data_IF_941588715454
#
_entry.id   IF_941588715454
#
_cell.length_a   1.000
_cell.length_b   1.000
_cell.length_c   1.000
_cell.angle_alpha   90.00
_cell.angle_beta   90.00
_cell.angle_gamma   90.00
#
_symmetry.space_group_name_H-M   'P 1'
#
loop_
_entity.id
_entity.type
_entity.pdbx_description
1 polymer ?
#
# COMPACT_ATOMS: atom_id res chain seq x y z
N UNK A 1 -7.48 22.73 41.63
CA UNK A 1 -6.95 22.38 40.44
C UNK A 1 -7.90 23.20 39.05
N UNK A 2 -7.25 23.78 38.29
CA UNK A 2 -7.79 24.93 37.36
C UNK A 2 -7.42 23.42 36.19
N UNK A 3 -8.87 22.90 35.72
CA UNK A 3 -8.43 22.06 34.25
C UNK A 3 -8.52 23.19 33.45
N UNK A 4 -7.40 23.10 32.95
CA UNK A 4 -7.05 24.56 31.48
C UNK A 4 -8.20 24.02 30.59
N UNK A 5 -8.99 24.71 30.14
CA UNK A 5 -9.95 24.54 28.86
C UNK A 5 -9.48 23.95 27.74
N UNK A 6 -9.47 22.89 27.51
CA UNK A 6 -9.13 22.30 25.95
C UNK A 6 -9.41 22.73 24.64
N UNK A 7 -8.63 23.60 24.45
CA UNK A 7 -9.10 24.35 22.90
C UNK A 7 -8.40 23.65 21.49
N UNK A 8 -9.33 23.19 20.74
CA UNK A 8 -8.61 22.93 19.14
C UNK A 8 -8.55 24.17 18.14
N UNK A 9 -7.52 24.75 17.86
CA UNK A 9 -7.22 25.48 16.34
C UNK A 9 -6.69 24.90 15.10
N UNK A 10 -7.93 25.43 13.76
CA UNK A 10 -7.11 24.79 13.04
C UNK A 10 -6.09 26.15 12.56
N UNK A 11 -4.73 25.69 12.15
CA UNK A 11 -4.10 26.44 12.18
C UNK A 11 -3.04 26.73 10.78
N UNK A 12 -3.72 25.60 9.98
CA UNK A 12 -3.29 25.78 8.24
C UNK A 12 -4.08 25.05 7.80
N UNK A 13 -4.43 25.05 6.07
CA UNK A 13 -5.47 24.44 5.61
C UNK A 13 -5.47 23.09 6.13
N UNK A 14 -5.25 21.75 6.51
CA UNK A 14 -5.29 20.78 6.73
C UNK A 14 -4.66 20.04 8.26
N UNK A 15 -4.35 21.44 9.19
CA UNK A 15 -3.66 21.17 10.16
C UNK A 15 -4.48 21.89 11.65
N UNK A 16 -3.95 21.20 12.50
CA UNK A 16 -5.28 21.58 14.18
C UNK A 16 -3.82 21.14 14.86
N UNK A 17 -3.97 22.61 15.78
CA UNK A 17 -3.57 22.15 17.04
C UNK A 17 -5.16 22.00 18.27
N UNK A 18 -4.53 20.95 19.24
CA UNK A 18 -5.46 21.05 20.83
C UNK A 18 -3.88 21.60 22.01
N UNK A 19 -4.95 22.90 22.37
CA UNK A 19 -4.32 23.54 23.24
C UNK A 19 -4.58 23.25 24.48
N UNK A 20 -3.72 22.97 25.78
CA UNK A 20 -4.15 23.42 27.47
C UNK A 20 -3.19 24.33 27.73
N UNK A 21 -4.36 25.55 27.68
CA UNK A 21 -3.20 26.77 28.10
C UNK A 21 -2.42 27.14 26.61
N UNK A 22 -1.68 27.42 26.95
CA UNK A 22 -0.45 27.47 25.66
C UNK A 22 0.36 27.09 25.68
N UNK A 23 0.10 25.36 25.65
CA UNK A 23 0.89 24.19 25.46
C UNK A 23 -0.07 23.47 24.35
N UNK A 24 0.61 22.83 22.86
CA UNK A 24 -0.24 22.12 22.57
C UNK A 24 0.05 20.46 23.15
N UNK A 25 -1.12 20.12 22.63
CA UNK A 25 -1.06 19.01 23.49
C UNK A 25 -1.55 17.41 22.77
N UNK A 26 -1.62 18.34 21.62
CA UNK A 26 -1.84 17.36 20.43
C UNK A 26 -1.70 17.74 18.81
N UNK A 27 -1.60 17.35 17.69
CA UNK A 27 -1.38 17.26 16.69
C UNK A 27 -2.26 16.98 15.81
N UNK A 28 -3.26 17.97 15.11
CA UNK A 28 -4.36 16.95 13.71
C UNK A 28 -3.67 17.07 12.12
N UNK A 29 -3.31 16.19 11.42
CA UNK A 29 -3.15 16.55 10.14
C UNK A 29 -4.19 15.66 8.73
N UNK A 30 -4.49 16.52 7.82
CA UNK A 30 -5.21 16.02 6.96
C UNK A 30 -4.54 16.00 5.63
N UNK A 31 -3.68 14.62 5.12
CA UNK A 31 -2.21 14.22 4.05
C UNK A 31 -3.85 14.02 2.92
N UNK A 32 -3.28 14.64 2.05
CA UNK A 32 -3.87 14.04 0.50
C UNK A 32 -3.25 12.72 -0.14
N UNK A 33 -3.95 12.03 -0.82
CA UNK A 33 -3.25 10.94 -1.43
C UNK A 33 -3.01 11.04 -2.88
N UNK A 34 -2.45 10.44 -3.89
CA UNK A 34 -2.24 10.55 -5.10
C UNK A 34 -3.31 10.57 -5.80
N UNK A 35 -4.35 9.74 -5.42
CA UNK A 35 -6.12 9.20 -5.77
C UNK A 35 -7.18 10.19 -5.57
N UNK A 36 -6.80 11.50 -4.63
CA UNK A 36 -7.41 12.47 -3.97
C UNK A 36 -8.00 12.30 -2.75
N UNK A 37 -8.18 10.92 -2.00
CA UNK A 37 -7.92 10.52 -0.84
C UNK A 37 -8.06 11.06 0.30
N UNK A 38 -8.05 11.77 1.21
CA UNK A 38 -7.69 12.29 2.52
C UNK A 38 -7.78 11.23 3.73
N UNK A 39 -6.21 11.33 3.66
CA UNK A 39 -5.85 10.59 5.61
C UNK A 39 -5.70 11.49 6.62
N UNK A 40 -6.70 11.03 7.03
CA UNK A 40 -6.08 11.98 8.93
C UNK A 40 -4.95 10.77 9.68
N UNK A 41 -4.35 11.67 10.37
CA UNK A 41 -3.63 11.47 11.73
C UNK A 41 -3.74 12.50 12.51
N UNK A 42 -3.94 11.99 13.65
CA UNK A 42 -3.72 12.18 15.16
C UNK A 42 -2.66 11.84 15.82
N UNK A 43 -1.54 13.11 16.08
CA UNK A 43 -0.86 12.73 17.43
C UNK A 43 -1.04 13.80 18.73
N UNK A 44 -1.26 13.14 19.83
CA UNK A 44 -1.88 13.38 20.99
C UNK A 44 -1.38 12.58 22.37
N UNK A 45 -1.25 13.16 23.15
CA UNK A 45 -1.06 12.60 24.59
C UNK A 45 -1.94 12.44 25.58
N UNK A 46 -3.32 12.74 24.44
CA UNK A 46 -4.38 12.41 25.46
C UNK A 46 -5.92 12.28 25.11
N UNK A 47 -6.53 11.23 25.54
CA UNK A 47 -7.80 10.51 25.07
C UNK A 47 -8.63 12.07 24.59
N UNK A 48 -8.87 12.64 25.73
CA UNK A 48 -9.70 14.18 25.12
C UNK A 48 -8.88 15.00 23.94
N UNK A 49 -7.56 15.17 23.99
CA UNK A 49 -7.33 15.87 23.10
C UNK A 49 -7.46 15.19 21.91
N UNK A 50 -7.59 13.99 21.58
CA UNK A 50 -7.70 13.19 20.18
C UNK A 50 -9.32 13.17 20.02
N UNK A 51 -9.88 13.20 20.83
CA UNK A 51 -11.55 12.99 21.06
C UNK A 51 -12.27 14.34 20.08
N UNK A 52 -11.64 15.64 20.59
CA UNK A 52 -11.82 16.99 20.58
C UNK A 52 -10.69 17.16 19.09
N UNK A 53 -9.96 16.68 18.49
CA UNK A 53 -8.93 16.72 17.42
C UNK A 53 -10.35 16.15 16.36
N UNK A 54 -10.25 15.03 16.41
CA UNK A 54 -11.32 13.86 15.44
C UNK A 54 -12.58 14.57 15.25
N UNK A 55 -13.01 15.23 16.26
CA UNK A 55 -14.48 15.83 15.85
C UNK A 55 -14.30 17.01 14.82
N UNK A 56 -13.39 18.12 15.23
CA UNK A 56 -13.22 19.46 14.80
C UNK A 56 -12.38 18.89 13.12
N UNK A 57 -11.87 17.96 12.52
CA UNK A 57 -11.36 17.43 11.57
C UNK A 57 -12.53 17.22 10.43
N UNK A 58 -13.22 15.69 11.41
CA UNK A 58 -14.39 15.75 10.49
C UNK A 58 -15.24 16.41 10.24
N UNK A 59 -15.83 17.77 11.33
CA UNK A 59 -16.36 18.91 10.63
C UNK A 59 -16.03 19.69 9.98
N UNK A 60 -14.70 19.48 9.80
CA UNK A 60 -14.21 20.76 8.91
C UNK A 60 -13.87 20.35 7.26
N UNK A 61 -13.52 19.02 7.36
CA UNK A 61 -13.49 18.20 6.18
C UNK A 61 -14.78 17.55 5.38
N UNK A 62 -14.45 17.35 3.66
CA UNK A 62 -15.26 16.89 3.03
C UNK A 62 -15.30 15.29 3.28
N UNK A 63 -16.07 14.62 3.43
CA UNK A 63 -16.32 13.15 2.93
C UNK A 63 -16.31 12.92 1.73
N UNK A 64 -15.57 11.17 1.62
CA UNK A 64 -15.63 10.60 2.62
C UNK A 64 -13.71 10.44 3.09
N UNK A 65 -13.24 10.36 4.28
CA UNK A 65 -12.07 10.94 5.31
C UNK A 65 -11.94 9.31 6.11
N UNK A 66 -10.17 8.95 5.44
CA UNK A 66 -9.94 8.05 5.80
C UNK A 66 -8.49 8.05 6.77
N UNK A 67 -8.24 7.04 7.75
CA UNK A 67 -7.35 6.82 8.12
C UNK A 67 -6.49 5.58 8.13
N UNK A 68 -5.07 4.99 8.44
CA UNK A 68 -4.73 3.55 8.72
C UNK A 68 -4.22 3.68 9.65
N UNK A 69 -4.26 2.27 10.37
CA UNK A 69 -3.68 1.72 12.35
C UNK A 69 -3.15 0.99 11.64
N UNK A 70 -2.08 0.52 12.63
CA UNK A 70 -1.53 -0.25 12.72
C UNK A 70 -2.54 -1.51 14.01
N UNK A 71 -2.77 -2.51 13.39
CA UNK A 71 -3.94 -3.74 14.15
C UNK A 71 -3.49 -3.80 15.57
N UNK A 72 -2.43 -3.99 15.80
CA UNK A 72 -1.89 -4.17 17.21
C UNK A 72 -1.81 -3.10 17.90
N UNK A 73 -2.24 -1.70 17.37
CA UNK A 73 -2.38 -0.40 18.48
C UNK A 73 -3.91 -0.16 18.44
N UNK A 74 -4.61 -1.25 19.32
CA UNK A 74 -5.83 -1.30 19.85
C UNK A 74 -6.35 -0.29 20.63
N UNK A 75 -5.87 0.73 20.80
CA UNK A 75 -6.08 1.75 21.63
C UNK A 75 -6.35 2.70 20.66
N UNK A 76 -5.62 3.05 19.65
CA UNK A 76 -5.75 4.24 18.74
C UNK A 76 -6.87 3.64 17.82
N UNK A 77 -7.03 2.46 17.19
CA UNK A 77 -8.44 1.89 16.54
C UNK A 77 -9.42 1.90 17.69
N UNK A 78 -9.64 1.75 19.13
CA UNK A 78 -10.61 2.42 19.35
C UNK A 78 -11.35 3.86 19.70
N UNK A 79 -10.26 4.63 19.69
CA UNK A 79 -10.20 6.28 19.52
C UNK A 79 -10.95 6.78 18.20
N UNK A 80 -10.65 6.43 16.96
CA UNK A 80 -11.15 6.27 15.42
C UNK A 80 -12.60 5.66 15.51
N UNK A 81 -13.00 4.63 16.06
CA UNK A 81 -13.98 3.91 16.15
C UNK A 81 -14.74 5.00 17.04
N UNK A 82 -15.04 5.34 18.13
CA UNK A 82 -14.94 6.14 18.67
C UNK A 82 -15.83 7.55 18.03
N UNK A 83 -14.70 8.06 17.62
CA UNK A 83 -15.20 9.27 16.54
C UNK A 83 -16.21 8.83 15.20
N UNK A 84 -16.50 8.00 14.98
CA UNK A 84 -17.33 7.20 14.20
C UNK A 84 -16.56 6.66 12.64
N UNK A 85 -15.32 6.58 13.11
CA UNK A 85 -15.35 5.50 11.62
C UNK A 85 -15.35 4.06 11.63
N UNK A 86 -15.37 3.68 10.54
CA UNK A 86 -16.01 2.22 10.82
C UNK A 86 -14.25 1.65 9.67
N UNK A 87 -14.30 -0.06 10.27
CA UNK A 87 -12.75 -0.68 9.68
C UNK A 87 -13.56 -0.50 7.98
N UNK A 88 -12.82 -0.36 7.09
CA UNK A 88 -12.96 -0.38 6.00
C UNK A 88 -12.28 -1.63 4.97
N UNK A 89 -11.02 -1.84 5.22
CA UNK A 89 -10.46 -3.20 5.05
C UNK A 89 -9.26 -3.16 6.08
N UNK A 90 -8.51 -4.50 5.26
CA UNK A 90 -7.36 -5.24 6.55
C UNK A 90 -6.16 -5.48 5.01
N UNK A 91 -5.28 -5.23 5.42
CA UNK A 91 -4.13 -5.17 4.69
C UNK A 91 -3.30 -6.45 5.76
N UNK A 92 -2.21 -7.01 5.11
CA UNK A 92 -1.33 -8.01 5.81
C UNK A 92 -0.10 -7.41 4.82
N UNK A 93 0.79 -7.41 6.15
CA UNK A 93 2.40 -7.02 5.72
C UNK A 93 2.95 -8.54 5.48
N UNK A 94 4.00 -8.68 4.43
CA UNK A 94 4.63 -10.05 4.26
C UNK A 94 5.91 -9.82 4.45
N UNK A 95 6.26 -10.53 5.42
CA UNK A 95 7.99 -10.79 5.04
C UNK A 95 8.48 -11.68 3.94
N UNK A 96 9.15 -11.33 2.93
CA UNK A 96 9.52 -11.87 2.09
C UNK A 96 10.86 -12.12 1.89
N UNK A 97 11.20 -13.72 1.36
CA UNK A 97 12.35 -14.11 0.98
C UNK A 97 12.78 -13.90 -0.06
N UNK A 98 13.94 -13.39 0.00
CA UNK A 98 14.77 -13.27 -1.62
C UNK A 98 15.56 -14.63 -2.30
N UNK A 99 16.21 -15.40 -1.27
CA UNK A 99 16.77 -16.71 -1.53
C UNK A 99 15.90 -17.50 -2.69
N UNK A 100 16.53 -17.85 -3.48
CA UNK A 100 15.75 -18.48 -4.68
C UNK A 100 15.62 -20.06 -4.01
N UNK A 101 16.73 -20.55 -2.94
CA UNK A 101 16.41 -21.80 -2.08
C UNK A 101 15.69 -22.11 -1.34
N UNK A 102 15.05 -20.50 -0.47
CA UNK A 102 13.82 -20.88 0.01
C UNK A 102 12.60 -20.63 -0.49
N UNK A 103 12.77 -19.66 -1.65
CA UNK A 103 11.19 -19.44 -2.38
C UNK A 103 10.82 -20.53 -3.50
N UNK A 104 11.78 -21.42 -3.85
CA UNK A 104 11.70 -22.10 -4.69
C UNK A 104 11.39 -21.94 -6.11
N UNK A 105 11.40 -20.40 -6.64
CA UNK A 105 11.29 -19.57 -7.32
C UNK A 105 12.37 -20.19 -8.72
N UNK A 106 12.43 -20.31 -9.76
CA UNK A 106 13.33 -20.44 -10.66
C UNK A 106 13.68 -19.27 -11.37
N UNK A 107 14.05 -18.63 -12.31
CA UNK A 107 14.39 -17.43 -13.41
C UNK A 107 13.74 -17.93 -14.11
N UNK A 108 13.38 -19.33 -14.81
CA UNK A 108 12.91 -19.89 -16.01
C UNK A 108 11.79 -19.04 -15.80
N UNK A 109 11.60 -18.83 -17.62
CA UNK A 109 10.84 -17.99 -18.20
C UNK A 109 9.38 -19.25 -18.47
N UNK A 110 8.19 -19.02 -18.59
CA UNK A 110 7.49 -19.85 -19.11
C UNK A 110 7.26 -20.03 -20.55
N UNK A 111 6.74 -21.19 -21.06
CA UNK A 111 7.16 -20.78 -22.77
C UNK A 111 6.48 -19.87 -23.31
N UNK A 112 7.59 -19.43 -24.03
CA UNK A 112 6.70 -18.49 -24.69
C UNK A 112 6.62 -16.63 -24.46
N UNK A 113 7.08 -16.40 -23.37
CA UNK A 113 6.95 -15.79 -22.09
C UNK A 113 8.51 -15.24 -22.33
N UNK A 114 8.90 -14.05 -22.57
CA UNK A 114 10.50 -13.37 -22.04
C UNK A 114 10.03 -12.48 -20.71
N UNK A 115 11.22 -12.48 -19.98
CA UNK A 115 10.74 -11.52 -18.64
C UNK A 115 12.17 -10.96 -18.99
N UNK A 116 11.59 -9.52 -18.73
CA UNK A 116 12.41 -8.49 -18.95
C UNK A 116 12.97 -8.00 -17.34
N UNK A 117 14.15 -7.61 -17.29
CA UNK A 117 14.72 -7.05 -16.33
C UNK A 117 14.77 -5.76 -15.94
N UNK A 118 14.66 -5.05 -14.63
CA UNK A 118 14.63 -3.97 -14.12
C UNK A 118 15.17 -3.01 -15.02
N UNK A 119 14.21 -2.01 -15.41
CA UNK A 119 15.03 -1.06 -17.07
C UNK A 119 14.86 -1.16 -18.16
N UNK A 120 15.12 -2.62 -18.32
CA UNK A 120 14.80 -3.03 -19.81
C UNK A 120 13.40 -2.72 -20.85
N UNK A 121 12.19 -2.27 -19.74
CA UNK A 121 11.23 -2.12 -20.49
C UNK A 121 11.27 -0.91 -21.10
N UNK A 122 10.61 -0.94 -22.42
CA UNK A 122 10.49 -0.01 -22.89
C UNK A 122 9.44 1.28 -22.30
N UNK A 123 9.00 2.48 -21.96
CA UNK A 123 8.11 3.26 -21.30
C UNK A 123 6.81 3.29 -21.84
N UNK A 124 6.68 3.32 -22.72
CA UNK A 124 5.59 3.52 -23.44
C UNK A 124 4.63 2.69 -23.61
N UNK A 125 4.96 1.45 -23.51
CA UNK A 125 4.72 -0.04 -23.47
C UNK A 125 4.21 -0.26 -22.18
N UNK A 126 5.13 -0.15 -21.64
CA UNK A 126 5.15 -0.24 -20.18
C UNK A 126 3.75 0.73 -19.36
N UNK A 127 3.60 2.14 -19.87
CA UNK A 127 2.02 2.94 -19.58
C UNK A 127 1.13 2.03 -20.49
N UNK A 128 1.23 1.58 -21.42
CA UNK A 128 -0.06 1.01 -21.85
C UNK A 128 -0.64 -0.27 -21.64
N UNK A 129 0.70 -1.37 -20.63
CA UNK A 129 0.27 -2.44 -20.03
C UNK A 129 -0.12 -1.50 -18.64
N UNK A 130 0.24 -0.72 -18.01
CA UNK A 130 0.12 -0.09 -16.51
C UNK A 130 -2.08 0.24 -16.48
N UNK A 131 -2.03 0.72 -17.82
CA UNK A 131 -3.53 1.11 -17.89
C UNK A 131 -4.41 -0.09 -18.23
N UNK A 132 -3.84 -1.06 -18.94
CA UNK A 132 -4.70 -2.22 -18.99
C UNK A 132 -4.99 -2.71 -18.05
N UNK A 133 -4.03 -3.05 -17.26
CA UNK A 133 -4.18 -4.17 -16.32
C UNK A 133 -5.02 -3.22 -14.76
N UNK A 134 -4.98 -1.64 -14.83
CA UNK A 134 -5.91 -0.74 -14.00
C UNK A 134 -7.13 -1.26 -14.70
N UNK A 135 -7.61 -1.18 -15.83
CA UNK A 135 -9.02 -1.49 -16.59
C UNK A 135 -9.37 -2.19 -15.79
N UNK A 136 -8.66 -3.83 -16.25
CA UNK A 136 -9.03 -4.98 -15.82
C UNK A 136 -9.25 -5.66 -14.16
N UNK A 137 -8.49 -4.78 -13.25
CA UNK A 137 -8.79 -4.39 -11.63
C UNK A 137 -9.98 -3.57 -11.71
N UNK A 138 -10.15 -2.22 -12.03
CA UNK A 138 -11.90 -1.67 -12.03
C UNK A 138 -12.95 -2.02 -12.70
N UNK A 139 -12.73 -3.01 -13.53
CA UNK A 139 -13.83 -3.89 -13.90
C UNK A 139 -14.25 -5.05 -12.98
N UNK A 140 -13.34 -5.52 -12.90
CA UNK A 140 -13.23 -6.83 -11.90
C UNK A 140 -13.65 -6.93 -10.52
N UNK A 141 -12.98 -5.57 -9.51
CA UNK A 141 -12.81 -5.67 -8.18
C UNK A 141 -12.87 -4.38 -7.89
N UNK A 142 -13.27 -3.41 -8.60
CA UNK A 142 -12.67 -2.00 -8.40
C UNK A 142 -11.27 -1.56 -7.70
N UNK A 143 -10.98 -0.25 -8.79
CA UNK A 143 -9.78 0.04 -8.35
C UNK A 143 -9.30 0.75 -7.08
N UNK A 144 -10.64 1.72 -6.61
CA UNK A 144 -10.92 2.28 -5.35
C UNK A 144 -10.65 1.37 -4.30
N UNK A 145 -10.79 0.25 -4.18
CA UNK A 145 -10.43 -0.92 -3.12
C UNK A 145 -8.43 -1.09 -2.62
N UNK A 146 -7.92 -0.71 -3.47
CA UNK A 146 -6.34 -0.80 -3.64
C UNK A 146 -6.14 0.68 -2.71
N UNK A 147 -4.53 0.22 -2.45
CA UNK A 147 -3.95 1.57 -1.85
C UNK A 147 -4.06 3.07 -2.87
N UNK A 148 -3.67 4.25 -1.75
CA UNK A 148 -3.64 5.03 -2.46
C UNK A 148 -2.46 5.13 -3.56
N UNK A 149 -0.96 4.64 -2.96
CA UNK A 149 0.17 4.64 -3.63
C UNK A 149 0.21 3.36 -4.48
N UNK A 150 -0.98 2.30 -4.93
CA UNK A 150 -0.71 1.86 -6.00
C UNK A 150 -1.05 2.54 -6.89
N UNK A 151 -2.50 3.30 -6.97
CA UNK A 151 -3.32 3.75 -7.69
C UNK A 151 -2.62 4.85 -8.74
N UNK A 152 -1.64 5.79 -8.50
CA UNK A 152 -0.94 6.65 -9.49
C UNK A 152 0.41 6.88 -9.31
N UNK A 153 1.32 6.14 -9.25
CA UNK A 153 2.71 5.88 -9.08
C UNK A 153 3.11 6.58 -10.35
N UNK A 154 4.43 7.35 -10.51
CA UNK A 154 5.07 7.41 -11.65
C UNK A 154 5.80 5.79 -12.00
N UNK A 155 5.56 6.16 -13.52
CA UNK A 155 6.41 4.97 -13.73
C UNK A 155 7.60 5.22 -14.31
N UNK A 156 8.78 4.44 -13.68
CA UNK A 156 9.70 4.54 -14.09
C UNK A 156 10.44 2.60 -14.42
N UNK A 157 10.61 2.98 -15.41
CA UNK A 157 11.18 0.71 -15.95
C UNK A 157 11.67 0.58 -14.91
N UNK A 158 13.29 1.50 -14.31
CA UNK A 158 13.77 0.83 -13.25
C UNK A 158 12.79 -0.08 -12.16
N UNK A 159 11.90 0.25 -11.87
CA UNK A 159 11.48 -0.19 -10.90
C UNK A 159 10.46 -1.39 -11.68
N UNK A 160 10.47 -1.87 -12.39
CA UNK A 160 9.53 -2.68 -13.05
C UNK A 160 10.70 -4.10 -13.50
N UNK A 161 10.47 -5.09 -13.53
CA UNK A 161 9.95 -6.40 -14.05
C UNK A 161 8.84 -6.61 -14.96
N UNK A 162 9.06 -7.42 -16.41
CA UNK A 162 7.89 -6.71 -17.11
C UNK A 162 7.97 -8.38 -17.86
N UNK A 163 7.29 -8.88 -18.43
CA UNK A 163 6.60 -10.25 -18.95
C UNK A 163 6.34 -9.61 -20.16
N UNK A 164 6.75 -9.91 -21.59
CA UNK A 164 6.52 -10.09 -22.17
C UNK A 164 6.09 -11.04 -23.42
N UNK A 165 5.13 -11.49 -24.21
CA UNK A 165 4.62 -12.01 -24.91
C UNK A 165 4.57 -11.43 -26.59
N UNK A 166 5.17 -12.12 -27.46
CA UNK A 166 5.19 -12.23 -28.83
C UNK A 166 5.19 -10.27 -29.06
N UNK A 167 6.28 -9.80 -28.52
CA UNK A 167 6.35 -8.17 -28.64
C UNK A 167 5.27 -7.25 -27.59
N UNK A 168 4.18 -8.31 -27.44
CA UNK A 168 3.45 -7.25 -26.06
C UNK A 168 3.80 -7.67 -25.04
N UNK A 169 3.66 -6.72 -24.08
CA UNK A 169 3.70 -6.62 -22.54
C UNK A 169 2.51 -7.53 -22.24
N UNK A 170 2.49 -8.64 -21.44
CA UNK A 170 1.41 -9.30 -20.68
C UNK A 170 1.84 -9.40 -19.08
N UNK A 171 2.13 -8.50 -18.32
CA UNK A 171 2.66 -8.70 -17.00
C UNK A 171 3.53 -7.80 -16.35
N UNK A 172 3.36 -7.23 -15.38
CA UNK A 172 4.57 -6.71 -14.78
C UNK A 172 4.96 -6.95 -12.95
N UNK A 173 5.77 -6.36 -12.54
CA UNK A 173 6.08 -6.49 -11.09
C UNK A 173 6.94 -5.38 -10.67
N UNK A 174 6.20 -4.55 -10.46
CA UNK A 174 7.10 -3.22 -9.48
C UNK A 174 7.34 -3.90 -7.64
N UNK A 175 9.05 -2.87 -8.02
CA UNK A 175 8.98 -2.51 -6.61
C UNK A 175 10.30 -1.76 -6.55
N UNK A 176 9.74 -0.96 -5.47
CA UNK A 176 10.11 0.00 -4.96
C UNK A 176 11.62 -0.52 -3.96
N UNK A 177 12.71 0.72 -3.91
CA UNK A 177 13.84 -0.04 -3.09
C UNK A 177 13.75 1.73 -2.27
N UNK A 178 13.05 1.82 -0.92
CA UNK A 178 13.32 2.74 0.07
C UNK A 178 14.70 1.94 0.77
N UNK A 179 14.60 3.34 1.47
CA UNK A 179 16.05 3.35 2.03
C UNK A 179 16.94 1.73 2.85
N UNK A 180 15.74 1.12 3.45
CA UNK A 180 15.59 -0.02 4.03
C UNK A 180 15.39 -1.55 3.58
N UNK A 181 13.81 -1.68 3.17
CA UNK A 181 13.54 -3.08 2.61
C UNK A 181 13.20 -2.82 1.74
N UNK A 182 12.96 -3.60 0.43
CA UNK A 182 12.40 -3.59 -0.67
C UNK A 182 10.88 -3.74 -0.76
N UNK A 183 10.21 -3.05 -1.46
CA UNK A 183 8.91 -3.49 -1.55
C UNK A 183 8.28 -3.38 -2.55
N UNK A 184 7.71 -4.65 -2.58
CA UNK A 184 6.94 -5.59 -3.93
C UNK A 184 5.68 -4.56 -3.63
N UNK A 185 5.68 -3.47 -4.94
CA UNK A 185 3.71 -2.85 -4.67
C UNK A 185 2.86 -2.97 -5.40
N UNK A 186 3.28 -3.79 -6.23
CA UNK A 186 2.31 -4.54 -7.45
C UNK A 186 2.69 -5.93 -8.26
N UNK A 187 2.12 -6.75 -8.42
CA UNK A 187 2.46 -7.93 -9.22
C UNK A 187 0.87 -8.16 -9.88
N UNK A 188 1.02 -7.68 -11.06
CA UNK A 188 -0.50 -7.54 -12.14
C UNK A 188 -0.20 -8.45 -13.51
N UNK A 189 -0.55 -9.37 -13.86
CA UNK A 189 -0.57 -9.98 -15.33
C UNK A 189 -2.29 -9.71 -16.14
N UNK A 190 -2.21 -9.31 -17.34
CA UNK A 190 -3.42 -9.79 -18.30
C UNK A 190 -4.44 -10.50 -18.09
N UNK A 191 -5.48 -10.29 -18.20
CA UNK A 191 -6.73 -11.25 -18.03
C UNK A 191 -6.32 -12.27 -19.14
N UNK A 192 -6.13 -12.18 -20.32
CA UNK A 192 -5.92 -13.10 -20.92
C UNK A 192 -4.98 -13.51 -21.22
N UNK A 193 -3.90 -13.38 -20.28
CA UNK A 193 -2.44 -14.16 -20.07
C UNK A 193 -2.52 -15.03 -18.77
N UNK A 194 -3.68 -14.75 -17.47
CA UNK A 194 -3.71 -16.03 -16.71
C UNK A 194 -3.08 -16.93 -16.09
N UNK A 195 -3.20 -17.99 -15.69
CA UNK A 195 -2.89 -18.83 -14.75
C UNK A 195 -1.56 -20.06 -15.97
N UNK A 196 -0.55 -19.04 -16.14
CA UNK A 196 0.43 -19.40 -17.19
C UNK A 196 1.91 -19.16 -16.24
N UNK A 197 1.75 -19.74 -15.00
CA UNK A 197 2.96 -19.16 -14.20
C UNK A 197 3.93 -17.70 -14.30
N UNK A 198 3.27 -16.91 -15.32
CA UNK A 198 3.56 -15.48 -15.62
C UNK A 198 3.70 -14.73 -14.33
N UNK A 199 2.97 -14.84 -12.97
CA UNK A 199 3.31 -13.82 -11.54
C UNK A 199 4.38 -14.43 -11.33
N UNK A 200 4.10 -15.53 -10.93
CA UNK A 200 5.92 -16.55 -10.61
C UNK A 200 7.14 -16.40 -11.21
N UNK A 201 6.89 -16.32 -12.28
CA UNK A 201 8.43 -15.83 -12.88
C UNK A 201 8.56 -14.54 -12.96
N UNK A 202 7.56 -13.47 -13.15
CA UNK A 202 7.85 -12.07 -12.62
C UNK A 202 8.40 -11.76 -11.15
N UNK A 203 8.02 -12.59 -10.42
CA UNK A 203 8.53 -12.45 -8.90
C UNK A 203 9.70 -13.36 -8.65
N UNK A 204 10.10 -14.34 -9.31
CA UNK A 204 11.38 -15.05 -9.64
C UNK A 204 12.39 -14.36 -10.18
N UNK A 205 12.15 -13.56 -10.77
CA UNK A 205 12.95 -12.33 -11.27
C UNK A 205 13.50 -11.14 -10.41
N UNK A 206 12.50 -10.81 -10.03
CA UNK A 206 12.62 -9.18 -9.06
C UNK A 206 13.10 -10.09 -7.56
N UNK A 207 12.90 -11.29 -7.28
CA UNK A 207 13.62 -11.41 -5.86
C UNK A 207 15.02 -12.13 -6.24
N UNK A 208 14.95 -12.90 -6.94
CA UNK A 208 16.88 -13.48 -7.58
C UNK A 208 17.12 -11.94 -7.65
N UNK A 209 17.02 -10.73 -8.20
CA UNK A 209 17.65 -9.69 -8.56
C UNK A 209 17.81 -9.19 -7.29
N UNK A 210 16.86 -8.97 -6.12
CA UNK A 210 17.38 -8.29 -4.84
C UNK A 210 18.15 -9.19 -4.46
N UNK A 211 17.91 -10.49 -4.10
CA UNK A 211 19.20 -12.13 -3.92
C UNK A 211 20.72 -11.33 -3.93
N UNK A 212 20.78 -11.06 -5.35
CA UNK A 212 22.06 -10.97 -6.18
C UNK A 212 22.72 -9.55 -5.54
N UNK A 213 21.79 -8.67 -4.94
CA UNK A 213 21.74 -7.19 -4.90
C UNK A 213 22.57 -7.36 -3.09
N UNK A 214 22.32 -8.76 -2.87
CA UNK A 214 22.57 -8.95 -1.32
C UNK A 214 21.30 -8.24 -0.40
N UNK A 215 20.17 -8.30 -1.28
CA UNK A 215 18.60 -8.14 -0.01
C UNK A 215 18.68 -9.61 0.52
N UNK A 216 18.29 -9.82 1.41
CA UNK A 216 18.20 -11.00 2.27
C UNK A 216 16.47 -10.90 1.99
N UNK A 217 15.78 -10.11 1.94
CA UNK A 217 14.05 -9.87 2.48
C UNK A 217 13.29 -8.93 1.55
N UNK A 218 12.70 -8.81 1.31
CA UNK A 218 11.29 -7.76 0.63
C UNK A 218 10.19 -7.88 1.58
N UNK A 219 9.46 -6.49 1.26
CA UNK A 219 7.95 -6.64 1.39
C UNK A 219 7.32 -6.61 0.88
N UNK A 220 5.73 -7.01 1.10
CA UNK A 220 4.64 -6.87 0.52
C UNK A 220 3.45 -6.59 1.30
N UNK A 221 2.43 -5.54 0.67
CA UNK A 221 1.19 -5.21 1.41
C UNK A 221 0.26 -6.28 0.79
N UNK A 222 -0.87 -6.78 1.45
CA UNK A 222 -1.66 -7.62 0.87
C UNK A 222 -2.95 -7.89 1.24
N UNK A 223 -4.25 -7.01 0.35
CA UNK A 223 -5.95 -7.05 0.74
C UNK A 223 -5.77 -8.25 1.64
N UNK A 224 -6.48 -8.66 2.89
CA UNK A 224 -7.12 -9.23 3.04
C UNK A 224 -7.63 -10.37 1.91
N UNK A 225 -8.67 -9.80 1.57
CA UNK A 225 -9.52 -10.37 0.38
C UNK A 225 -9.22 -10.74 -0.99
N UNK A 226 -7.69 -10.59 -1.09
CA UNK A 226 -6.94 -11.01 -2.29
C UNK A 226 -6.61 -12.68 -2.47
N UNK A 227 -7.18 -13.59 -2.21
CA UNK A 227 -6.67 -14.71 -2.11
C UNK A 227 -6.08 -15.19 -3.24
N UNK A 228 -5.99 -14.51 -4.31
CA UNK A 228 -4.64 -14.93 -5.35
C UNK A 228 -2.91 -14.72 -4.86
N UNK A 229 -2.95 -13.11 -4.44
CA UNK A 229 -1.76 -12.63 -4.01
C UNK A 229 -1.35 -13.06 -2.86
N UNK A 230 -2.29 -13.43 -1.26
CA UNK A 230 -2.27 -14.02 -0.61
C UNK A 230 -1.56 -15.44 -0.93
N UNK A 231 -2.49 -16.34 -1.47
CA UNK A 231 -1.86 -17.86 -1.99
C UNK A 231 -0.37 -17.64 -2.81
N UNK A 232 0.15 -16.41 -3.62
CA UNK A 232 1.28 -16.72 -4.58
C UNK A 232 2.02 -16.23 -3.41
N UNK A 233 2.12 -15.90 -2.38
CA UNK A 233 3.18 -15.10 -1.17
C UNK A 233 3.19 -16.15 -0.49
N UNK A 234 2.30 -16.70 -0.14
CA UNK A 234 2.74 -18.07 1.45
C UNK A 234 3.18 -19.17 0.22
N UNK A 235 2.85 -19.50 -0.78
CA UNK A 235 3.38 -21.00 -2.01
C UNK A 235 4.91 -20.48 -1.65
N UNK A 236 5.73 -19.19 -1.89
CA UNK A 236 6.90 -18.89 -1.57
C UNK A 236 7.89 -18.60 -0.01
N UNK A 237 6.71 -19.13 0.75
CA UNK A 237 7.71 -18.53 2.10
C UNK A 237 7.69 -17.35 2.50
N UNK A 238 6.75 -16.54 2.08
CA UNK A 238 6.80 -15.31 2.82
C UNK A 238 5.98 -15.72 3.77
N UNK A 239 5.93 -14.55 5.24
CA UNK A 239 5.49 -14.82 6.49
C UNK A 239 4.89 -13.54 6.62
N UNK A 240 3.43 -13.16 7.19
CA UNK A 240 2.59 -12.41 7.79
C UNK A 240 3.59 -11.79 8.78
N UNK A 241 3.91 -10.43 8.99
CA UNK A 241 4.61 -9.87 9.94
C UNK A 241 3.81 -9.35 10.99
N UNK A 242 2.80 -8.30 9.87
CA UNK A 242 1.84 -7.30 10.62
C UNK A 242 0.72 -7.11 10.05
N UNK A 243 -0.30 -6.32 9.80
CA UNK A 243 -1.04 -6.10 9.90
C UNK A 243 -2.18 -4.36 10.03
N UNK A 244 -2.81 -3.86 8.71
CA UNK A 244 -3.18 -2.37 8.98
C UNK A 244 -4.83 -2.79 9.24
N UNK A 245 -5.34 -1.69 9.11
CA UNK A 245 -6.47 -1.74 9.06
C UNK A 245 -6.97 -0.20 8.50
N UNK A 246 -7.32 -0.07 7.47
CA UNK A 246 -7.66 0.68 6.98
C UNK A 246 -9.54 1.40 7.18
N UNK A 247 -9.69 2.67 8.23
CA UNK A 247 -10.70 2.90 8.43
C UNK A 247 -12.01 4.13 7.67
N UNK A 248 -12.65 4.15 7.77
CA UNK A 248 -13.37 5.26 6.65
C UNK A 248 -14.48 6.17 7.67
N UNK A 249 -14.77 7.23 7.53
CA UNK A 249 -15.71 7.99 7.53
C UNK A 249 -16.56 8.86 6.49
N UNK A 250 -17.86 8.42 6.38
CA UNK A 250 -18.99 8.78 5.38
C UNK A 250 -20.02 9.59 5.60
#
# INVERSE_FOLDING_TARGET
MHSSELMVTRIADRRWHALAGDRVVGCGEASPRPDGRLFLSIDSWHADAFDRLAAAMLADLPTPLYTVVDEVDHELTAHWRRAGLAIRRREWEYRVPTDPAITGLDSASPPGIEILNFGAAEAHSLCELDRTVRAEVEAAAGWQTMPAEVISPPIDPANYVVAAQAGRYAGLCRVTQPTRLPRIGLIAVRADAHRRGIARALLGRALGSLHRAGKAWASAEIDESNAAATALFEAIGAERSNSALELVWR
#
